data_IF_914139449321
#
_entry.id   IF_914139449321
#
_cell.length_a   1.000
_cell.length_b   1.000
_cell.length_c   1.000
_cell.angle_alpha   90.00
_cell.angle_beta   90.00
_cell.angle_gamma   90.00
#
_symmetry.space_group_name_H-M   'P 1'
#
loop_
_entity.id
_entity.type
_entity.pdbx_description
1 polymer ?
#
# COMPACT_ATOMS: atom_id res chain seq x y z
N UNK A 1 21.54 3.35 27.19
CA UNK A 1 21.57 4.12 26.46
C UNK A 1 21.03 3.86 24.79
N UNK A 2 20.00 4.41 24.65
CA UNK A 2 19.07 3.87 23.53
C UNK A 2 18.21 4.99 22.69
N UNK A 3 19.34 5.91 22.43
CA UNK A 3 18.75 7.04 22.19
C UNK A 3 18.39 6.63 20.34
N UNK A 4 16.98 6.41 19.75
CA UNK A 4 16.38 6.31 18.53
C UNK A 4 14.91 6.95 18.36
N UNK A 5 14.72 8.07 18.55
CA UNK A 5 13.46 8.47 18.56
C UNK A 5 13.53 9.50 17.21
N UNK A 6 14.79 10.54 17.07
CA UNK A 6 15.48 11.48 15.91
C UNK A 6 14.85 11.28 14.80
N UNK A 7 14.80 10.52 14.02
CA UNK A 7 14.19 9.82 12.54
C UNK A 7 12.91 9.97 12.05
N UNK A 8 12.08 9.93 13.53
CA UNK A 8 10.82 9.77 13.33
C UNK A 8 10.12 11.52 12.83
N UNK A 9 10.37 12.08 14.31
CA UNK A 9 10.13 13.52 14.36
C UNK A 9 10.52 14.44 12.89
N UNK A 10 11.70 14.22 12.43
CA UNK A 10 12.48 15.22 11.37
C UNK A 10 11.64 14.54 10.42
N UNK A 11 11.06 13.73 9.62
CA UNK A 11 10.19 13.10 8.80
C UNK A 11 8.70 13.85 9.29
N UNK A 12 8.14 14.26 10.01
CA UNK A 12 6.44 14.40 10.65
C UNK A 12 7.08 15.79 9.73
N UNK A 13 7.84 16.25 10.36
CA UNK A 13 7.71 17.89 10.18
C UNK A 13 8.10 18.33 7.90
N UNK A 14 7.86 17.24 7.54
CA UNK A 14 7.60 17.21 6.25
C UNK A 14 6.45 16.92 5.52
N UNK A 15 5.87 16.34 6.67
CA UNK A 15 3.83 16.04 6.56
C UNK A 15 3.27 16.82 6.53
N UNK A 16 2.05 16.59 5.79
CA UNK A 16 1.14 17.56 6.55
C UNK A 16 0.07 16.85 7.74
N UNK A 17 0.46 16.92 9.06
CA UNK A 17 -0.22 16.28 10.15
C UNK A 17 -1.73 15.97 9.54
N UNK A 18 -2.39 17.18 9.62
CA UNK A 18 -4.18 16.99 9.28
C UNK A 18 -4.40 16.22 8.46
N UNK A 19 -3.24 15.53 7.22
CA UNK A 19 -3.83 14.81 6.50
C UNK A 19 -3.49 13.24 6.77
N UNK A 20 -2.50 12.62 7.68
CA UNK A 20 -2.07 11.34 8.35
C UNK A 20 -3.74 11.57 9.73
N UNK A 21 -3.64 12.94 10.37
CA UNK A 21 -4.62 12.34 11.63
C UNK A 21 -6.14 12.44 10.72
N UNK A 22 -6.64 12.75 9.63
CA UNK A 22 -7.77 12.18 9.10
C UNK A 22 -7.73 10.98 8.68
N UNK A 23 -6.62 10.80 7.83
CA UNK A 23 -5.87 9.07 7.32
C UNK A 23 -6.78 8.03 8.74
N UNK A 24 -6.24 8.64 9.87
CA UNK A 24 -5.56 7.53 11.03
C UNK A 24 -7.76 7.62 11.82
N UNK A 25 -8.29 8.62 11.40
CA UNK A 25 -9.51 9.22 12.16
C UNK A 25 -10.46 7.92 11.12
N UNK A 26 -10.12 7.91 9.94
CA UNK A 26 -11.20 7.13 9.23
C UNK A 26 -10.80 6.04 8.91
N UNK A 27 -9.59 5.18 9.43
CA UNK A 27 -9.49 4.29 9.22
C UNK A 27 -9.88 3.49 10.99
N UNK A 28 -9.58 4.34 12.29
CA UNK A 28 -10.54 4.03 13.04
C UNK A 28 -12.36 3.61 12.70
N UNK A 29 -12.72 4.98 12.33
CA UNK A 29 -13.95 4.43 11.57
C UNK A 29 -14.62 2.94 11.21
N UNK A 30 -13.48 2.78 10.00
CA UNK A 30 -13.56 1.12 9.47
C UNK A 30 -13.17 0.12 10.40
N UNK A 31 -12.91 0.61 11.47
CA UNK A 31 -12.45 -0.81 12.38
C UNK A 31 -11.16 -1.50 12.42
N UNK A 32 -9.94 -0.42 12.12
CA UNK A 32 -8.44 -0.51 12.34
C UNK A 32 -8.04 -1.50 11.56
N UNK A 33 -8.60 -1.66 10.47
CA UNK A 33 -8.04 -2.93 9.47
C UNK A 33 -6.82 -2.16 8.65
N UNK A 34 -5.86 -2.93 8.07
CA UNK A 34 -4.77 -2.12 7.24
C UNK A 34 -5.56 -2.08 6.13
N UNK A 35 -5.23 -0.47 5.52
CA UNK A 35 -5.70 -0.03 4.54
C UNK A 35 -4.90 0.85 3.60
N UNK A 36 -5.07 1.12 2.15
CA UNK A 36 -4.13 2.16 1.51
C UNK A 36 -4.95 3.48 1.27
N UNK A 37 -4.43 4.47 1.25
CA UNK A 37 -5.06 5.87 0.60
C UNK A 37 -3.97 6.37 -0.39
N UNK A 38 -4.49 6.62 -1.51
CA UNK A 38 -3.46 7.67 -2.78
C UNK A 38 -3.94 8.81 -2.53
N UNK A 39 -3.18 9.66 -2.34
CA UNK A 39 -3.08 11.12 -1.63
C UNK A 39 -1.99 11.54 -2.55
N UNK A 40 -2.39 13.10 -3.32
CA UNK A 40 -1.61 13.52 -3.88
C UNK A 40 -0.58 14.26 -3.19
N UNK A 41 0.73 13.89 -3.98
CA UNK A 41 2.10 14.47 -3.02
C UNK A 41 1.80 15.88 -2.88
N UNK A 42 0.81 16.98 -3.33
CA UNK A 42 0.95 18.26 -2.78
C UNK A 42 0.47 18.63 -1.64
N UNK A 43 -0.36 17.40 -1.20
CA UNK A 43 -1.81 17.40 0.23
C UNK A 43 -0.96 16.96 1.15
N UNK A 44 0.24 16.28 1.32
CA UNK A 44 0.71 15.01 2.18
C UNK A 44 1.89 15.61 2.31
N UNK A 45 2.90 16.27 1.53
CA UNK A 45 4.05 16.96 1.52
C UNK A 45 3.91 18.12 2.02
N UNK A 46 4.73 19.05 2.99
CA UNK A 46 4.57 20.28 3.11
C UNK A 46 5.30 21.03 2.15
N UNK A 47 6.49 20.83 1.30
CA UNK A 47 7.03 21.08 0.53
C UNK A 47 6.93 20.23 -0.69
N UNK A 48 6.01 19.17 -1.32
CA UNK A 48 5.92 19.26 -2.45
C UNK A 48 5.84 20.28 -3.58
N UNK A 49 6.85 20.19 -4.40
CA UNK A 49 6.42 21.10 -5.94
C UNK A 49 5.25 21.09 -6.59
N UNK A 50 5.07 21.63 -7.39
CA UNK A 50 3.70 21.52 -8.10
C UNK A 50 3.75 20.99 -8.92
N UNK A 51 2.95 19.09 -8.32
CA UNK A 51 3.21 17.97 -9.52
C UNK A 51 2.17 17.08 -9.17
N UNK A 52 1.62 16.59 -10.08
CA UNK A 52 0.43 15.99 -9.79
C UNK A 52 0.78 14.17 -9.57
N UNK A 53 1.95 14.21 -9.01
CA UNK A 53 2.36 12.92 -8.35
C UNK A 53 1.19 12.62 -7.11
N UNK A 54 0.79 11.62 -7.50
CA UNK A 54 0.16 10.77 -6.17
C UNK A 54 0.68 9.48 -5.18
N UNK A 55 1.05 9.43 -4.37
CA UNK A 55 1.74 8.28 -3.33
C UNK A 55 0.62 7.84 -2.32
N UNK A 56 1.11 6.40 -1.99
CA UNK A 56 0.33 5.41 -1.33
C UNK A 56 0.28 5.79 -0.25
N UNK A 57 -0.48 5.79 0.88
CA UNK A 57 -0.08 5.96 2.24
C UNK A 57 -0.66 4.39 2.58
N UNK A 58 0.26 3.94 3.20
CA UNK A 58 -0.19 2.35 3.65
C UNK A 58 -0.17 2.21 5.43
N UNK A 59 -1.04 2.36 5.80
CA UNK A 59 -1.59 1.93 7.19
C UNK A 59 -2.05 0.91 8.10
N UNK A 60 -1.06 0.48 8.87
CA UNK A 60 -0.84 -0.92 9.24
C UNK A 60 -0.78 -1.23 10.82
N UNK A 61 -1.71 -0.76 11.00
CA UNK A 61 -1.91 -0.06 13.03
C UNK A 61 -1.61 -1.38 13.92
N UNK A 62 -1.37 -2.16 13.47
CA UNK A 62 -1.03 -3.80 14.30
C UNK A 62 0.08 -4.27 14.54
N UNK A 63 1.21 -3.19 13.83
CA UNK A 63 2.51 -4.28 13.05
C UNK A 63 3.09 -2.99 13.47
N UNK A 64 4.33 -3.22 14.53
CA UNK A 64 5.54 -2.00 14.62
C UNK A 64 6.37 -1.92 13.30
N UNK A 65 7.00 -0.76 12.87
CA UNK A 65 8.21 -0.95 11.75
C UNK A 65 8.95 -1.66 11.49
N UNK A 66 9.56 -2.24 12.65
CA UNK A 66 10.60 -3.11 12.91
C UNK A 66 10.27 -4.58 12.03
N UNK A 67 9.21 -4.73 12.06
CA UNK A 67 8.79 -6.29 11.77
C UNK A 67 8.57 -6.25 10.16
N UNK A 68 8.95 -5.18 9.54
CA UNK A 68 8.27 -4.96 8.17
C UNK A 68 9.56 -4.22 7.52
N UNK A 69 10.61 -5.07 6.36
CA UNK A 69 11.51 -4.80 5.94
C UNK A 69 11.26 -3.52 4.60
N UNK A 70 10.75 -2.13 4.88
CA UNK A 70 10.15 -1.61 3.68
C UNK A 70 11.85 -0.90 3.19
N UNK A 71 12.70 -0.96 3.66
CA UNK A 71 14.05 -0.40 2.74
C UNK A 71 14.25 -1.39 1.70
N UNK A 72 14.01 -2.96 1.53
CA UNK A 72 14.09 -3.06 0.38
C UNK A 72 13.48 -2.85 -0.85
N UNK A 73 14.00 -2.51 -1.89
CA UNK A 73 13.62 -1.77 -3.20
C UNK A 73 12.80 -3.12 -3.67
N UNK A 74 12.91 -3.97 -4.19
CA UNK A 74 12.50 -5.48 -4.92
C UNK A 74 11.36 -5.41 -5.02
N UNK A 75 10.40 -5.61 -5.57
CA UNK A 75 9.18 -5.44 -5.86
C UNK A 75 8.61 -6.19 -6.85
N UNK A 76 7.20 -7.41 -6.92
CA UNK A 76 6.97 -8.03 -7.59
C UNK A 76 5.63 -8.37 -7.49
N UNK A 77 4.82 -8.86 -8.81
CA UNK A 77 3.43 -8.96 -9.11
C UNK A 77 2.91 -10.81 -8.63
N UNK A 78 2.02 -10.71 -7.60
CA UNK A 78 1.56 -11.95 -7.14
C UNK A 78 -0.58 -11.66 -6.97
N UNK A 79 -0.83 -13.26 -6.80
CA UNK A 79 -2.17 -13.24 -6.74
C UNK A 79 -2.17 -13.90 -5.57
N UNK A 80 -3.78 -12.65 -4.75
CA UNK A 80 -3.81 -13.05 -3.55
C UNK A 80 -5.17 -13.74 -3.34
N UNK A 81 -5.82 -14.56 -2.32
CA UNK A 81 -7.79 -14.28 -2.11
C UNK A 81 -7.66 -13.89 -0.74
N UNK A 82 -8.22 -12.81 -1.51
CA UNK A 82 -9.21 -11.65 -0.41
C UNK A 82 -10.29 -13.04 0.42
N UNK A 83 -10.51 -12.22 1.76
CA UNK A 83 -11.11 -12.51 2.98
C UNK A 83 -12.76 -13.03 2.01
N UNK A 84 -13.40 -12.17 1.02
CA UNK A 84 -14.55 -12.50 0.02
C UNK A 84 -14.36 -13.61 -0.85
N UNK A 85 -12.97 -14.38 -0.63
CA UNK A 85 -12.66 -15.25 -1.94
C UNK A 85 -12.56 -14.58 -3.29
N UNK A 86 -12.55 -13.45 -3.48
CA UNK A 86 -12.44 -12.88 -4.59
C UNK A 86 -10.50 -12.54 -4.70
N UNK A 87 -10.28 -13.25 -6.06
CA UNK A 87 -8.67 -13.12 -6.20
C UNK A 87 -8.84 -11.64 -7.14
N UNK A 88 -7.39 -11.59 -6.12
CA UNK A 88 -7.17 -9.87 -6.48
C UNK A 88 -5.28 -10.01 -6.49
N UNK A 89 -5.34 -9.53 -8.16
CA UNK A 89 -3.88 -8.93 -8.26
C UNK A 89 -3.31 -7.88 -7.49
N UNK A 90 -1.90 -7.94 -6.80
CA UNK A 90 -1.86 -7.33 -5.67
C UNK A 90 -0.03 -7.04 -6.13
N UNK A 91 0.89 -5.55 -6.25
CA UNK A 91 1.74 -6.02 -5.76
C UNK A 91 2.61 -5.76 -4.60
N UNK A 92 3.45 -6.75 -4.37
CA UNK A 92 4.07 -6.92 -3.18
C UNK A 92 5.29 -6.12 -3.09
N UNK A 93 5.22 -5.61 -1.90
CA UNK A 93 6.53 -4.76 -1.40
C UNK A 93 7.04 -5.11 -0.14
N UNK A 94 7.95 -4.35 0.60
CA UNK A 94 8.37 -4.62 2.05
C UNK A 94 8.93 -6.28 2.05
N UNK A 95 9.83 -6.38 0.65
CA UNK A 95 10.78 -7.77 0.91
C UNK A 95 9.48 -9.34 1.17
N UNK A 96 8.62 -8.66 0.49
CA UNK A 96 7.72 -9.91 0.33
C UNK A 96 6.74 -9.75 1.61
N UNK A 97 6.32 -9.12 2.16
CA UNK A 97 5.85 -8.66 3.81
C UNK A 97 4.59 -7.62 3.64
N UNK A 98 4.44 -7.21 2.73
CA UNK A 98 2.76 -6.36 2.06
C UNK A 98 2.57 -6.55 0.82
N UNK A 99 1.19 -7.17 0.72
CA UNK A 99 0.56 -7.01 -0.45
C UNK A 99 -0.59 -5.95 -1.15
N UNK A 100 0.06 -5.21 -1.94
CA UNK A 100 -1.13 -3.88 -2.03
C UNK A 100 -1.68 -4.08 -3.58
N UNK A 101 -3.34 -3.75 -3.15
CA UNK A 101 -3.66 -4.08 -4.54
C UNK A 101 -3.40 -3.36 -5.88
N UNK A 102 -3.84 -4.09 -6.80
CA UNK A 102 -3.81 -3.27 -8.09
C UNK A 102 -4.47 -1.93 -8.01
N UNK A 103 -5.56 -2.22 -7.97
CA UNK A 103 -6.29 -0.71 -7.68
C UNK A 103 -5.50 0.45 -7.06
N UNK A 104 -4.83 0.12 -6.00
CA UNK A 104 -4.13 1.48 -5.12
C UNK A 104 -2.92 1.59 -5.89
N UNK A 105 -2.08 0.63 -6.47
CA UNK A 105 -0.88 1.23 -7.66
C UNK A 105 -1.31 2.08 -8.81
N UNK A 106 -2.84 1.45 -9.81
CA UNK A 106 -3.11 2.29 -10.31
C UNK A 106 -3.78 3.62 -9.69
N UNK A 107 -4.32 3.93 -9.87
CA UNK A 107 -4.57 5.11 -8.71
C UNK A 107 -3.44 5.98 -8.72
N UNK A 108 -2.07 5.32 -7.89
CA UNK A 108 -1.26 6.17 -7.50
C UNK A 108 -0.12 6.35 -9.19
N UNK A 109 -0.41 5.79 -10.11
CA UNK A 109 0.31 6.15 -11.30
C UNK A 109 1.69 6.04 -11.28
N UNK A 110 2.28 4.89 -10.44
CA UNK A 110 3.92 5.37 -10.64
C UNK A 110 4.69 4.80 -11.72
N UNK A 111 4.17 4.48 -13.03
CA UNK A 111 4.64 4.44 -13.81
C UNK A 111 5.12 5.86 -14.75
N UNK A 112 4.35 6.55 -14.79
CA UNK A 112 4.55 8.20 -15.29
C UNK A 112 5.61 8.87 -14.54
N UNK A 113 6.08 8.75 -13.18
CA UNK A 113 7.04 9.29 -12.49
C UNK A 113 8.02 7.85 -12.67
N UNK A 114 8.07 6.82 -12.81
CA UNK A 114 9.06 5.69 -12.94
C UNK A 114 9.16 5.49 -11.30
N UNK A 115 8.44 5.72 -10.73
CA UNK A 115 8.29 5.53 -8.95
C UNK A 115 7.19 5.15 -8.46
N UNK A 116 7.36 4.45 -7.33
CA UNK A 116 6.25 4.80 -6.05
C UNK A 116 6.68 5.02 -4.93
N UNK A 117 5.94 5.63 -4.91
CA UNK A 117 5.62 6.37 -3.45
C UNK A 117 5.28 5.68 -2.08
N UNK A 118 5.74 5.81 -1.22
CA UNK A 118 4.61 5.06 -0.27
C UNK A 118 5.15 5.77 1.26
N UNK A 119 3.96 6.54 1.88
CA UNK A 119 4.21 6.37 3.24
C UNK A 119 3.44 5.27 3.76
N UNK A 120 4.38 5.12 5.04
CA UNK A 120 3.88 4.07 6.07
C UNK A 120 3.56 4.64 7.44
N UNK A 121 2.37 4.09 7.94
CA UNK A 121 2.05 4.42 9.33
C UNK A 121 1.76 3.38 9.94
N UNK A 122 2.72 2.72 11.01
CA UNK A 122 2.92 1.67 11.84
C UNK A 122 2.39 2.38 13.37
N UNK A 123 1.83 1.40 13.89
CA UNK A 123 1.50 1.59 15.32
C UNK A 123 2.63 2.09 15.96
N UNK A 124 4.30 2.28 15.56
CA UNK A 124 5.08 2.98 16.63
C UNK A 124 5.66 4.46 15.70
N UNK A 125 5.12 4.29 14.27
CA UNK A 125 6.01 5.64 13.76
C UNK A 125 5.61 5.52 12.06
N UNK A 126 5.76 6.59 11.60
CA UNK A 126 5.51 6.84 10.04
C UNK A 126 7.16 6.87 9.67
N UNK A 127 7.04 6.23 8.73
CA UNK A 127 8.25 6.04 7.38
C UNK A 127 8.04 6.14 5.85
N UNK A 128 9.02 6.39 5.29
CA UNK A 128 9.00 6.75 3.90
C UNK A 128 9.88 5.62 3.09
N UNK A 129 8.90 5.41 1.52
CA UNK A 129 9.99 4.45 1.07
C UNK A 129 9.37 4.93 -0.19
N UNK A 130 10.13 5.04 -1.55
CA UNK A 130 10.22 5.33 -2.82
C UNK A 130 10.58 3.72 -3.39
N UNK A 131 9.89 3.30 -4.66
CA UNK A 131 10.32 1.65 -5.02
C UNK A 131 10.38 1.95 -6.46
N UNK A 132 11.56 1.59 -7.19
CA UNK A 132 11.39 2.27 -8.65
C UNK A 132 10.51 1.51 -9.32
N UNK A 133 9.79 1.83 -10.42
CA UNK A 133 8.78 1.47 -11.15
C UNK A 133 8.53 1.46 -12.51
N UNK A 134 8.76 0.64 -13.11
CA UNK A 134 9.15 0.64 -14.94
C UNK A 134 8.06 -0.21 -15.45
N UNK A 135 7.83 -0.68 -16.54
CA UNK A 135 6.95 -1.18 -17.72
C UNK A 135 6.90 -2.71 -17.63
N UNK A 136 8.08 -3.26 -16.98
CA UNK A 136 7.97 -4.71 -17.05
C UNK A 136 7.13 -4.93 -15.32
N UNK A 137 7.37 -3.91 -14.62
CA UNK A 137 6.21 -4.44 -12.79
C UNK A 137 4.67 -4.18 -13.51
N UNK A 138 4.44 -3.03 -14.28
CA UNK A 138 3.50 -2.90 -14.96
C UNK A 138 2.47 -4.27 -15.82
N UNK A 139 3.31 -4.49 -16.58
CA UNK A 139 3.05 -6.01 -17.62
C UNK A 139 2.40 -6.97 -16.78
N UNK A 140 4.24 -7.25 -15.97
CA UNK A 140 3.94 -8.21 -14.68
C UNK A 140 2.42 -7.87 -13.74
N UNK A 141 1.93 -6.58 -13.45
CA UNK A 141 0.61 -6.54 -12.45
C UNK A 141 -0.45 -7.06 -13.50
N UNK A 142 -0.50 -6.48 -14.84
CA UNK A 142 -1.41 -6.44 -16.23
C UNK A 142 -1.77 -7.69 -15.84
N UNK A 143 -0.35 -9.00 -16.58
CA UNK A 143 -0.83 -10.32 -16.75
C UNK A 143 -1.16 -10.94 -14.97
N UNK A 144 -0.99 -10.44 -14.23
CA UNK A 144 -1.59 -10.93 -12.82
C UNK A 144 -3.14 -10.92 -13.05
N UNK A 145 -3.19 -10.11 -12.83
CA UNK A 145 -4.85 -9.07 -12.99
C UNK A 145 -5.45 -9.88 -13.76
N UNK A 146 -4.98 -9.84 -15.01
CA UNK A 146 -5.82 -10.66 -15.83
C UNK A 146 -6.17 -12.30 -15.62
N UNK A 147 -5.45 -13.12 -14.80
CA UNK A 147 -5.62 -13.92 -14.40
C UNK A 147 -6.42 -14.03 -13.21
N UNK A 148 -6.47 -13.13 -12.52
CA UNK A 148 -7.14 -12.95 -11.33
C UNK A 148 -9.17 -12.84 -11.63
N UNK A 149 -8.69 -11.74 -12.65
CA UNK A 149 -10.12 -11.90 -13.58
C UNK A 149 -10.92 -13.07 -13.90
N UNK A 150 -10.09 -13.75 -14.65
CA UNK A 150 -10.44 -15.01 -15.21
C UNK A 150 -10.74 -16.35 -13.95
N UNK A 151 -9.97 -16.15 -12.74
CA UNK A 151 -10.41 -17.12 -11.37
C UNK A 151 -11.28 -16.74 -11.21
N UNK A 152 -11.97 -15.04 -10.79
CA UNK A 152 -13.14 -14.89 -10.75
C UNK A 152 -14.22 -15.55 -11.42
N UNK A 153 -14.08 -15.45 -12.27
CA UNK A 153 -15.34 -16.34 -13.34
C UNK A 153 -15.05 -17.59 -13.29
N UNK A 154 -14.11 -18.61 -13.09
CA UNK A 154 -14.19 -19.84 -13.28
C UNK A 154 -14.70 -20.45 -11.49
N UNK A 155 -14.78 -19.30 -10.42
CA UNK A 155 -14.88 -19.84 -9.21
C UNK A 155 -16.23 -19.96 -8.95
N UNK A 156 -16.94 -18.86 -9.68
CA UNK A 156 -18.42 -19.49 -9.96
C UNK A 156 -19.28 -20.40 -10.43
N UNK A 157 -18.20 -20.99 -11.04
CA UNK A 157 -18.81 -22.54 -11.87
C UNK A 157 -18.01 -23.74 -10.91
N UNK A 158 -16.76 -23.70 -10.60
CA UNK A 158 -16.23 -24.88 -9.79
C UNK A 158 -15.06 -24.80 -8.61
N UNK A 159 -15.73 -24.84 -7.52
CA UNK A 159 -14.97 -25.40 -6.45
C UNK A 159 -13.89 -26.51 -6.66
N UNK A 160 -12.69 -26.14 -6.35
CA UNK A 160 -11.26 -26.58 -5.41
C UNK A 160 -10.14 -26.02 -6.80
N UNK A 161 -9.08 -25.66 -5.73
CA UNK A 161 -7.74 -26.18 -5.18
C UNK A 161 -7.08 -25.27 -4.58
N UNK A 162 -6.56 -25.71 -3.25
CA UNK A 162 -5.52 -24.70 -2.21
C UNK A 162 -4.16 -25.14 -2.52
N UNK A 163 -3.74 -24.91 -2.73
CA UNK A 163 -1.61 -24.64 -2.16
C UNK A 163 -1.81 -23.79 -0.77
N UNK A 164 -1.98 -24.33 0.05
CA UNK A 164 -0.81 -23.62 1.45
C UNK A 164 0.35 -23.95 1.36
N UNK A 165 1.58 -23.77 0.54
CA UNK A 165 2.76 -23.31 0.99
C UNK A 165 2.83 -22.35 2.45
N UNK A 166 3.75 -23.31 3.26
CA UNK A 166 3.66 -21.88 4.86
C UNK A 166 4.30 -20.39 4.08
N UNK A 167 2.86 -19.61 4.29
CA UNK A 167 3.72 -18.33 3.55
C UNK A 167 3.89 -17.76 5.00
N UNK A 168 5.10 -16.71 5.09
CA UNK A 168 5.43 -16.06 5.79
C UNK A 168 4.00 -14.88 5.87
N UNK A 169 3.22 -14.73 7.02
CA UNK A 169 2.15 -13.76 7.42
C UNK A 169 2.36 -12.82 6.68
N UNK A 170 1.49 -12.53 5.68
CA UNK A 170 2.18 -11.62 4.41
C UNK A 170 0.82 -10.62 4.96
N UNK A 171 1.24 -8.83 4.92
CA UNK A 171 -0.03 -8.17 5.74
C UNK A 171 -0.49 -7.48 4.30
N UNK A 172 -2.16 -8.17 3.96
CA UNK A 172 -2.79 -7.65 2.84
C UNK A 172 -3.81 -6.50 3.36
N UNK A 173 -3.63 -5.59 1.98
CA UNK A 173 -3.84 -4.43 2.01
C UNK A 173 -4.69 -4.18 0.87
N UNK A 174 -5.43 -4.84 1.19
CA UNK A 174 -7.32 -4.58 0.26
C UNK A 174 -8.38 -4.09 -0.15
N UNK A 175 -8.46 -2.68 0.98
CA UNK A 175 -9.24 -1.76 0.89
C UNK A 175 -7.99 -0.67 0.36
N UNK A 176 -8.49 -0.02 -0.61
CA UNK A 176 -8.33 1.04 -0.91
C UNK A 176 -8.92 2.30 -1.67
N UNK A 177 -8.75 3.52 -0.83
CA UNK A 177 -9.56 4.96 -0.62
C UNK A 177 -8.60 5.79 -1.65
N UNK A 178 -9.56 7.12 -2.00
CA UNK A 178 -8.47 7.98 -3.13
C UNK A 178 -9.16 9.24 -2.25
N UNK A 179 -8.16 9.81 -2.16
CA UNK A 179 -8.33 11.71 -1.16
C UNK A 179 -7.67 12.98 -2.07
N UNK A 180 -8.85 12.98 -3.14
CA UNK A 180 -8.93 14.12 -4.22
C UNK A 180 -9.55 15.05 -3.37
N UNK A 181 -10.27 15.47 -2.54
CA UNK A 181 -10.89 16.19 -1.36
C UNK A 181 -10.56 16.16 0.18
N UNK A 182 -11.01 16.85 0.75
CA UNK A 182 -11.37 16.73 2.30
C UNK A 182 -12.28 15.51 2.89
N UNK A 183 -11.84 14.60 3.89
CA UNK A 183 -12.60 13.70 4.30
C UNK A 183 -14.50 14.21 4.77
N UNK A 184 -15.16 14.05 3.95
CA UNK A 184 -16.37 14.00 4.56
C UNK A 184 -16.67 13.80 5.72
N UNK A 185 -16.29 14.50 7.16
CA UNK A 185 -16.99 14.35 8.16
C UNK A 185 -18.19 13.35 8.54
#
# INVERSE_FOLDING_TARGET
MTNAPLATDALLETFDVHVLDSIHAHLEEQGGASAAYVVPMKRIFIQAGNTEERCVVIVVPRMSRQHVDIDRERIYSEMRIAPDRTHRACLILANGSVALTEAAVSRAGPLVYKRLMVVWMFADAIALSEYRYRDDHQEELNLVSRKADRHGHLERRSISSLHLAAQRTVIEVFDCFEMDSEIPS
#
